data_IF_707559624632
#
_entry.id   IF_707559624632
#
_cell.length_a   1.000
_cell.length_b   1.000
_cell.length_c   1.000
_cell.angle_alpha   90.00
_cell.angle_beta   90.00
_cell.angle_gamma   90.00
#
_symmetry.space_group_name_H-M   'P 1'
#
loop_
_entity.id
_entity.type
_entity.pdbx_description
1 polymer ?
#
# COMPACT_ATOMS: atom_id res chain seq x y z
N UNK A 1 -12.44 -7.73 0.40
CA UNK A 1 -13.37 -8.28 1.16
C UNK A 1 -14.30 -8.70 1.29
N UNK A 2 -15.00 -9.66 1.36
CA UNK A 2 -16.70 -9.58 1.45
C UNK A 2 -17.13 -10.04 2.46
N UNK A 3 -18.32 -9.33 2.36
CA UNK A 3 -18.96 -9.24 4.03
C UNK A 3 -18.87 -10.69 5.34
N UNK A 4 -19.02 -11.95 4.19
CA UNK A 4 -18.85 -13.29 5.10
C UNK A 4 -17.42 -12.91 5.60
N UNK A 5 -16.29 -12.87 4.82
CA UNK A 5 -15.14 -12.85 5.45
C UNK A 5 -14.92 -12.15 6.69
N UNK A 6 -15.92 -10.65 6.03
CA UNK A 6 -15.67 -9.86 7.74
C UNK A 6 -16.10 -10.38 9.09
N UNK A 7 -16.89 -10.84 8.78
CA UNK A 7 -17.89 -11.59 9.64
C UNK A 7 -17.11 -12.68 10.85
N UNK A 8 -16.66 -13.31 9.76
CA UNK A 8 -15.87 -14.63 9.71
C UNK A 8 -14.35 -13.89 10.85
N UNK A 9 -14.16 -12.60 10.64
CA UNK A 9 -12.85 -12.32 11.22
C UNK A 9 -13.01 -11.96 12.55
N UNK A 10 -14.72 -11.36 12.08
CA UNK A 10 -14.68 -10.90 13.64
C UNK A 10 -14.80 -12.25 14.97
N UNK A 11 -15.86 -12.78 14.04
CA UNK A 11 -16.14 -13.85 15.13
C UNK A 11 -15.04 -14.34 15.91
N UNK A 12 -13.69 -15.01 14.69
CA UNK A 12 -12.56 -15.39 15.65
C UNK A 12 -12.00 -14.13 16.48
N UNK A 13 -11.93 -12.84 16.33
CA UNK A 13 -11.40 -11.91 16.94
C UNK A 13 -12.35 -11.95 18.33
N UNK A 14 -13.41 -12.00 18.51
CA UNK A 14 -14.26 -12.52 19.35
C UNK A 14 -14.32 -13.74 20.35
N UNK A 15 -13.97 -14.90 19.72
CA UNK A 15 -13.32 -16.05 20.25
C UNK A 15 -12.20 -15.96 21.32
N UNK A 16 -10.97 -15.83 20.38
CA UNK A 16 -10.12 -15.87 20.45
C UNK A 16 -9.20 -14.44 21.64
N UNK A 17 -9.97 -13.40 21.70
CA UNK A 17 -10.05 -12.41 22.35
C UNK A 17 -8.59 -11.62 22.15
N UNK A 18 -8.28 -11.44 21.31
CA UNK A 18 -6.85 -11.07 20.92
C UNK A 18 -7.16 -10.45 19.60
N UNK A 19 -6.46 -9.29 19.21
CA UNK A 19 -6.23 -8.79 18.01
C UNK A 19 -5.14 -9.62 17.15
N UNK A 20 -5.17 -8.69 15.56
CA UNK A 20 -4.28 -10.39 15.17
C UNK A 20 -3.25 -8.77 14.29
N UNK A 21 -1.81 -9.45 13.66
CA UNK A 21 -1.40 -8.17 12.98
C UNK A 21 -2.42 -7.89 11.57
N UNK A 22 -3.52 -7.98 11.45
CA UNK A 22 -4.59 -7.72 10.20
C UNK A 22 -5.52 -6.93 10.72
N UNK A 23 -5.70 -6.80 12.02
CA UNK A 23 -6.94 -6.69 12.51
C UNK A 23 -6.67 -5.27 13.77
N UNK A 24 -7.36 -4.84 13.48
CA UNK A 24 -7.45 -3.48 14.62
C UNK A 24 -8.96 -2.83 14.82
N UNK A 25 -9.40 -3.22 15.98
CA UNK A 25 -10.76 -2.75 16.53
C UNK A 25 -11.06 -1.19 17.33
N UNK A 26 -11.98 -0.49 16.84
CA UNK A 26 -11.83 0.66 17.50
C UNK A 26 -13.60 0.99 18.26
N UNK A 27 -13.77 1.22 18.92
CA UNK A 27 -15.35 1.58 19.77
C UNK A 27 -16.43 2.47 19.03
N UNK A 28 -15.08 4.02 18.46
CA UNK A 28 -15.88 5.06 17.77
C UNK A 28 -17.12 5.28 18.58
N UNK A 29 -17.39 5.57 19.77
CA UNK A 29 -18.36 6.09 20.75
C UNK A 29 -18.68 7.40 20.60
N UNK A 30 -17.51 7.95 21.41
CA UNK A 30 -17.09 9.31 21.16
C UNK A 30 -16.17 9.71 20.33
N UNK A 31 -16.80 9.56 19.02
CA UNK A 31 -15.93 9.95 17.92
C UNK A 31 -14.88 9.36 17.22
N UNK A 32 -14.17 9.53 16.11
CA UNK A 32 -13.12 8.57 15.58
C UNK A 32 -11.81 9.26 16.64
N UNK A 33 -11.32 7.82 17.16
CA UNK A 33 -10.15 8.59 17.83
C UNK A 33 -8.97 8.27 16.37
N UNK A 34 -7.58 8.57 17.49
CA UNK A 34 -6.41 8.94 17.03
C UNK A 34 -6.60 7.25 15.64
N UNK A 35 -6.15 7.32 14.63
CA UNK A 35 -5.98 6.05 13.82
C UNK A 35 -4.72 6.37 12.24
N UNK A 36 -4.02 7.29 12.82
CA UNK A 36 -2.88 7.49 11.51
C UNK A 36 -1.83 6.81 12.00
N UNK A 37 -1.86 6.44 12.85
CA UNK A 37 -0.29 5.17 13.24
C UNK A 37 -0.87 4.04 13.07
N UNK A 38 -2.26 3.24 13.18
CA UNK A 38 -2.40 2.43 12.41
C UNK A 38 -3.13 2.21 10.84
N UNK A 39 -3.22 3.47 10.12
CA UNK A 39 -3.26 3.44 8.97
C UNK A 39 -2.15 3.28 8.70
N UNK A 40 -0.74 4.00 8.93
CA UNK A 40 0.71 4.05 8.13
C UNK A 40 1.19 2.60 8.64
N UNK A 41 0.83 2.10 9.57
CA UNK A 41 1.38 1.09 9.92
C UNK A 41 1.02 -0.50 8.80
N UNK A 42 -0.39 -0.15 8.61
CA UNK A 42 -1.02 -1.30 7.87
C UNK A 42 -0.73 -1.00 6.30
N UNK A 43 -0.76 0.15 5.75
CA UNK A 43 -0.47 0.86 4.64
C UNK A 43 1.36 0.10 4.18
N UNK A 44 1.99 0.28 5.10
CA UNK A 44 3.78 -0.04 5.53
C UNK A 44 4.01 -1.71 5.53
N UNK A 45 3.41 -2.28 5.63
CA UNK A 45 3.67 -3.62 6.14
C UNK A 45 2.33 -4.81 5.26
N UNK A 46 1.44 -5.50 5.88
CA UNK A 46 0.72 -6.30 4.79
C UNK A 46 -0.87 -5.54 4.28
N UNK A 47 -1.12 -4.66 4.70
CA UNK A 47 -2.24 -4.04 4.53
C UNK A 47 -3.03 -4.70 6.24
N UNK A 48 -4.24 -4.46 5.97
CA UNK A 48 -5.24 -4.84 7.71
C UNK A 48 -6.39 -3.72 7.16
N UNK A 49 -7.49 -4.91 8.61
CA UNK A 49 -8.69 -3.97 8.67
C UNK A 49 -8.43 -3.54 10.23
N UNK A 50 -9.77 -2.26 10.14
CA UNK A 50 -10.24 -1.42 11.23
C UNK A 50 -11.40 -1.89 11.39
N UNK A 51 -11.87 -1.85 12.33
CA UNK A 51 -13.37 -2.56 12.57
C UNK A 51 -13.96 -1.35 13.84
N UNK A 52 -14.85 -0.62 13.18
CA UNK A 52 -14.89 0.42 13.79
C UNK A 52 -16.30 -0.01 14.64
N UNK A 53 -16.80 0.09 15.85
CA UNK A 53 -18.07 -0.48 16.57
C UNK A 53 -17.96 -1.45 17.43
N UNK A 54 -16.49 -2.29 17.41
CA UNK A 54 -15.94 -3.12 18.53
C UNK A 54 -15.00 -2.30 19.93
N UNK A 55 -15.25 -2.52 20.84
CA UNK A 55 -14.88 -1.78 22.15
C UNK A 55 -13.82 -2.87 22.43
N UNK A 56 -12.93 -2.70 23.08
CA UNK A 56 -11.78 -3.32 23.47
C UNK A 56 -11.81 -2.84 25.63
N UNK A 57 -12.21 -3.96 25.94
CA UNK A 57 -12.37 -3.48 27.67
C UNK A 57 -10.89 -3.83 27.97
N UNK A 58 -10.88 -3.01 29.27
CA UNK A 58 -9.79 -3.05 29.78
C UNK A 58 -9.20 -4.82 30.78
N UNK A 59 -10.09 -5.70 30.56
CA UNK A 59 -9.94 -7.03 30.80
C UNK A 59 -9.73 -7.99 29.36
N UNK A 60 -9.26 -7.59 28.40
CA UNK A 60 -9.13 -7.90 27.04
C UNK A 60 -10.22 -8.65 26.55
N UNK A 61 -11.71 -8.28 27.01
CA UNK A 61 -12.84 -8.93 25.91
C UNK A 61 -13.05 -7.57 25.09
N UNK A 62 -13.91 -8.20 24.25
CA UNK A 62 -14.40 -7.55 23.06
C UNK A 62 -15.98 -7.31 23.41
N UNK A 63 -16.51 -5.57 23.09
CA UNK A 63 -17.58 -5.83 22.97
C UNK A 63 -18.28 -5.06 21.60
N UNK A 64 -19.31 -5.96 21.20
CA UNK A 64 -19.75 -4.97 19.94
C UNK A 64 -20.70 -4.11 20.44
N UNK A 65 -20.57 -2.94 20.36
CA UNK A 65 -21.60 -1.47 20.79
C UNK A 65 -21.95 -0.90 19.91
N UNK A 66 -21.79 -1.29 18.25
CA UNK A 66 -22.09 -0.59 17.04
C UNK A 66 -21.97 0.82 17.08
N UNK A 67 -22.18 1.28 15.70
CA UNK A 67 -21.87 2.73 15.35
C UNK A 67 -23.59 3.29 15.61
N UNK A 68 -23.36 4.89 15.94
CA UNK A 68 -24.79 5.66 15.79
C UNK A 68 -24.72 6.86 14.20
N UNK A 69 -23.62 6.98 13.92
CA UNK A 69 -23.39 8.02 12.96
C UNK A 69 -22.25 7.95 11.71
N UNK A 70 -22.65 6.95 10.64
CA UNK A 70 -22.04 6.46 9.68
C UNK A 70 -21.44 7.25 9.25
N UNK A 71 -22.15 8.14 8.23
CA UNK A 71 -22.21 9.55 7.54
C UNK A 71 -20.64 10.57 7.95
N UNK A 72 -20.44 10.56 9.32
CA UNK A 72 -19.78 11.13 10.28
C UNK A 72 -18.17 10.76 10.11
N UNK A 73 -18.11 9.48 10.56
CA UNK A 73 -16.90 8.56 10.55
C UNK A 73 -16.77 8.59 9.06
N UNK A 74 -17.20 8.20 7.97
CA UNK A 74 -16.46 7.93 7.00
C UNK A 74 -16.27 9.43 6.36
N UNK A 75 -16.92 10.13 6.41
CA UNK A 75 -16.55 11.83 6.32
C UNK A 75 -15.09 12.04 6.91
N UNK A 76 -15.01 11.86 7.95
CA UNK A 76 -13.64 11.63 8.88
C UNK A 76 -12.48 10.57 8.30
N UNK A 77 -12.81 9.51 8.61
CA UNK A 77 -11.75 8.48 7.47
C UNK A 77 -11.35 9.42 6.74
N UNK A 78 -12.07 9.35 5.20
CA UNK A 78 -11.86 10.01 4.03
C UNK A 78 -10.81 11.12 4.21
N UNK A 79 -10.85 12.20 5.05
CA UNK A 79 -10.59 13.38 5.20
C UNK A 79 -9.10 13.05 5.92
N UNK A 80 -8.67 11.95 6.83
CA UNK A 80 -7.13 11.71 7.45
C UNK A 80 -7.13 11.31 6.65
N UNK A 81 -7.30 10.13 5.54
CA UNK A 81 -6.90 9.03 4.51
C UNK A 81 -6.25 10.15 3.15
N UNK A 82 -6.85 11.46 2.62
CA UNK A 82 -6.76 11.59 1.88
C UNK A 82 -6.01 13.33 1.68
N UNK A 83 -5.73 14.02 3.45
CA UNK A 83 -5.42 15.03 3.58
C UNK A 83 -4.39 15.36 4.53
N UNK A 84 -4.75 13.96 4.91
CA UNK A 84 -3.59 14.10 6.08
C UNK A 84 -2.56 12.63 6.03
N UNK A 85 -2.82 11.89 5.37
CA UNK A 85 -1.36 10.78 5.14
C UNK A 85 -0.63 11.04 4.13
N UNK A 86 0.76 11.07 3.87
CA UNK A 86 0.98 10.60 2.37
C UNK A 86 2.33 9.44 2.41
N UNK A 87 2.30 8.74 1.02
CA UNK A 87 0.82 9.04 0.26
C UNK A 87 -0.08 9.25 0.72
N UNK A 88 -1.48 10.02 0.08
CA UNK A 88 -2.70 9.51 0.17
C UNK A 88 -3.64 8.59 0.20
N UNK A 89 -3.85 8.31 1.16
CA UNK A 89 -4.80 6.48 0.86
C UNK A 89 -6.17 6.50 0.81
N UNK A 90 -6.30 4.93 -0.24
CA UNK A 90 -7.98 5.34 -0.52
C UNK A 90 -8.55 3.55 -0.01
N UNK A 91 -9.01 4.11 1.45
CA UNK A 91 -9.36 2.57 1.95
C UNK A 91 -10.83 1.87 1.45
N UNK A 92 -10.77 1.05 1.34
CA UNK A 92 -12.31 0.20 0.94
C UNK A 92 -13.16 -0.21 2.31
N UNK A 93 -14.39 0.78 2.02
CA UNK A 93 -15.21 0.92 3.37
C UNK A 93 -16.28 0.10 3.15
N UNK A 94 -17.05 -0.77 3.84
CA UNK A 94 -17.91 -1.44 3.87
C UNK A 94 -18.42 -1.22 5.38
N UNK A 95 -19.88 -1.08 4.89
CA UNK A 95 -20.96 -1.33 6.32
C UNK A 95 -21.40 -2.72 6.41
N UNK A 96 -21.72 -3.24 7.74
CA UNK A 96 -22.00 -4.51 7.95
C UNK A 96 -23.36 -4.48 9.03
N UNK A 97 -23.76 -5.28 9.39
CA UNK A 97 -24.97 -5.78 10.32
C UNK A 97 -23.82 -7.19 10.70
N UNK A 98 -24.19 -7.11 12.57
CA UNK A 98 -23.34 -7.84 13.14
C UNK A 98 -24.25 -7.75 14.67
N UNK A 99 -25.12 -9.32 14.35
CA UNK A 99 -25.68 -9.07 16.11
C UNK A 99 -26.92 -7.69 16.24
N UNK A 100 -27.03 -7.97 15.57
CA UNK A 100 -27.90 -6.31 15.28
C UNK A 100 -27.55 -5.22 15.54
N UNK A 101 -26.04 -5.08 15.25
CA UNK A 101 -25.44 -3.88 15.71
C UNK A 101 -24.77 -3.42 14.66
N UNK A 102 -24.81 -2.24 13.70
CA UNK A 102 -24.24 -1.77 12.58
C UNK A 102 -22.68 -1.53 13.08
N UNK A 103 -21.83 -2.32 12.02
CA UNK A 103 -20.19 -1.60 12.01
C UNK A 103 -19.79 -1.08 11.00
N UNK A 104 -18.71 -0.65 10.59
CA UNK A 104 -17.45 -0.03 9.83
C UNK A 104 -16.54 -0.54 9.68
N UNK A 105 -16.09 -1.26 8.71
CA UNK A 105 -14.86 -2.17 8.45
C UNK A 105 -14.39 -0.93 7.50
N UNK A 106 -13.06 -0.50 7.53
CA UNK A 106 -12.38 0.02 7.07
C UNK A 106 -10.75 -1.01 6.18
N UNK A 107 -11.10 -1.16 5.14
CA UNK A 107 -9.77 -2.30 4.76
C UNK A 107 -8.86 -1.44 3.68
N UNK A 108 -7.35 -1.68 4.40
CA UNK A 108 -6.32 -0.50 4.28
C UNK A 108 -5.73 -1.88 3.31
N UNK A 109 -4.99 -1.22 2.21
CA UNK A 109 -4.34 -1.89 1.32
C UNK A 109 -2.67 -1.87 1.45
N UNK A 110 -1.75 -2.77 1.45
CA UNK A 110 -0.49 -2.84 1.16
C UNK A 110 -0.16 -1.63 0.64
N UNK A 111 0.64 -0.62 0.79
CA UNK A 111 0.99 0.35 -1.16
C UNK A 111 2.51 -0.40 -1.39
N UNK A 112 2.42 -0.47 -2.65
CA UNK A 112 4.15 -0.39 -3.23
C UNK A 112 5.48 -0.38 -2.71
N UNK A 113 6.14 -0.97 -2.47
CA UNK A 113 7.28 -0.96 -2.37
C UNK A 113 8.23 0.50 -3.01
N UNK A 114 7.89 1.16 -3.57
CA UNK A 114 8.02 2.44 -4.34
C UNK A 114 7.44 3.46 -3.56
N UNK A 115 6.05 3.46 -3.31
CA UNK A 115 5.42 4.30 -2.35
C UNK A 115 5.57 4.68 -0.84
N UNK A 116 6.08 3.03 -0.30
CA UNK A 116 6.24 3.17 0.94
C UNK A 116 7.81 4.58 1.42
N UNK A 117 7.32 5.06 2.63
CA UNK A 117 6.60 4.73 3.37
C UNK A 117 5.30 5.72 3.37
N UNK A 118 4.29 5.41 3.36
CA UNK A 118 3.02 6.14 4.49
C UNK A 118 3.28 6.47 5.72
N UNK A 119 3.24 8.32 5.81
CA UNK A 119 3.06 8.50 7.45
C UNK A 119 1.72 9.58 7.03
N UNK A 120 1.59 9.92 8.60
CA UNK A 120 0.98 11.51 8.58
C UNK A 120 1.68 12.41 8.70
N UNK A 121 1.20 13.49 7.32
CA UNK A 121 1.92 14.80 7.02
C UNK A 121 2.18 15.93 8.27
N UNK A 122 1.25 15.81 9.24
CA UNK A 122 1.54 16.51 9.87
C UNK A 122 3.09 16.50 11.74
N UNK A 123 2.97 14.99 11.39
CA UNK A 123 4.30 14.99 12.24
C UNK A 123 5.47 15.01 11.40
N UNK A 124 5.47 14.60 10.18
CA UNK A 124 6.66 14.78 9.02
C UNK A 124 7.10 12.90 8.85
N UNK A 125 8.20 12.69 7.73
CA UNK A 125 8.24 11.42 7.68
C UNK A 125 9.02 10.09 9.28
N UNK A 126 10.04 11.41 9.51
CA UNK A 126 10.57 10.91 10.93
C UNK A 126 9.71 10.33 12.21
N UNK A 127 8.75 10.79 12.40
CA UNK A 127 7.80 10.99 13.21
C UNK A 127 6.13 10.74 13.00
N UNK A 128 6.13 10.33 11.93
CA UNK A 128 4.83 10.30 11.42
C UNK A 128 4.24 8.77 10.79
N UNK A 129 5.84 7.98 10.58
CA UNK A 129 5.64 6.49 9.86
C UNK A 129 5.93 5.62 10.73
N UNK A 130 5.03 4.44 10.79
CA UNK A 130 4.68 3.57 11.38
C UNK A 130 4.54 1.81 10.54
N UNK A 131 5.22 0.81 11.27
CA UNK A 131 5.03 -0.63 11.16
C UNK A 131 4.10 -0.82 12.12
N UNK A 132 3.62 -2.20 11.63
CA UNK A 132 3.09 -2.86 12.18
C UNK A 132 3.80 -4.17 13.03
N UNK A 133 4.12 -4.53 14.16
CA UNK A 133 4.74 -5.61 14.65
C UNK A 133 3.93 -6.23 15.63
N UNK A 134 3.83 -7.43 15.54
CA UNK A 134 2.94 -8.10 16.07
C UNK A 134 1.46 -7.45 16.58
N UNK A 135 0.51 -7.32 17.22
CA UNK A 135 -0.28 -6.24 17.42
C UNK A 135 -0.01 -4.97 17.19
N UNK A 136 1.45 -4.47 17.92
CA UNK A 136 1.89 -3.12 17.80
C UNK A 136 1.54 -1.88 16.62
N UNK A 137 1.45 -1.41 16.89
CA UNK A 137 1.82 -0.29 15.82
C UNK A 137 3.10 1.06 16.14
N UNK A 138 4.34 0.34 15.66
CA UNK A 138 5.69 0.83 16.28
C UNK A 138 6.29 1.97 15.11
N UNK A 139 6.98 3.10 15.61
CA UNK A 139 7.39 4.09 14.75
C UNK A 139 8.67 2.96 13.79
N UNK A 140 8.37 4.02 12.52
CA UNK A 140 9.72 3.56 11.82
C UNK A 140 10.98 4.08 12.28
N UNK A 141 11.92 2.96 12.37
CA UNK A 141 13.69 3.42 13.06
C UNK A 141 14.06 4.51 11.42
N UNK A 142 14.91 5.28 11.74
CA UNK A 142 15.75 5.64 10.39
C UNK A 142 16.40 5.05 9.45
N UNK A 143 17.02 3.33 10.30
CA UNK A 143 17.07 2.71 9.37
C UNK A 143 16.62 2.26 8.35
N UNK A 144 14.87 1.90 8.87
CA UNK A 144 13.88 1.65 7.88
C UNK A 144 13.71 2.60 6.74
N UNK A 145 13.67 4.04 7.34
CA UNK A 145 13.16 5.19 6.18
C UNK A 145 14.27 5.25 5.46
N UNK A 146 15.58 5.05 5.77
CA UNK A 146 16.91 5.26 4.62
C UNK A 146 16.73 4.18 4.23
N UNK A 147 16.39 2.80 4.35
CA UNK A 147 16.11 1.46 3.77
C UNK A 147 15.65 1.36 2.21
N UNK A 148 14.17 2.10 2.40
CA UNK A 148 13.30 2.97 1.66
C UNK A 148 13.47 3.65 0.49
N UNK A 149 13.95 4.92 1.07
CA UNK A 149 14.46 5.85 0.31
C UNK A 149 15.57 5.62 -0.56
N UNK A 150 16.41 4.49 0.08
CA UNK A 150 17.96 4.01 -0.87
C UNK A 150 17.18 3.34 -2.29
N UNK A 151 16.05 2.48 -1.73
CA UNK A 151 15.44 1.46 -2.65
C UNK A 151 14.77 2.14 -3.71
N UNK A 152 14.10 3.65 -3.45
CA UNK A 152 13.39 4.71 -4.51
C UNK A 152 14.67 4.99 -5.40
N UNK A 153 15.77 5.43 -4.75
CA UNK A 153 16.97 6.27 -5.97
C UNK A 153 17.35 5.35 -6.71
N UNK A 154 17.42 3.59 -5.88
CA UNK A 154 17.96 2.98 -6.86
C UNK A 154 17.35 2.39 -8.02
N UNK A 155 15.74 2.50 -8.23
CA UNK A 155 14.73 2.15 -9.44
C UNK A 155 15.16 3.49 -10.16
N UNK A 156 15.29 4.68 -9.80
CA UNK A 156 15.13 6.15 -10.25
C UNK A 156 16.15 6.08 -11.20
N UNK A 157 17.69 5.82 -10.67
CA UNK A 157 18.72 5.39 -11.41
C UNK A 157 18.87 4.41 -12.50
N UNK A 158 17.96 2.84 -12.03
CA UNK A 158 18.28 2.11 -13.61
C UNK A 158 17.42 2.80 -14.38
N UNK A 159 16.46 3.81 -14.13
CA UNK A 159 15.48 4.56 -15.21
C UNK A 159 16.06 5.56 -15.82
N UNK A 160 17.45 6.23 -15.29
CA UNK A 160 18.06 7.18 -15.79
C UNK A 160 18.40 6.96 -17.54
N UNK A 161 17.91 7.84 -18.57
CA UNK A 161 18.73 8.15 -19.53
C UNK A 161 19.92 8.12 -19.68
N UNK A 162 20.86 7.58 -20.62
CA UNK A 162 22.29 8.07 -20.63
C UNK A 162 21.88 8.52 -21.87
N UNK A 163 22.31 10.19 -21.66
CA UNK A 163 21.90 10.78 -22.80
C UNK A 163 23.04 10.47 -23.92
N UNK A 164 23.98 10.21 -23.31
CA UNK A 164 25.69 9.73 -24.39
C UNK A 164 24.80 8.32 -24.96
N UNK A 165 24.47 7.92 -24.51
CA UNK A 165 24.05 6.40 -25.52
C UNK A 165 22.91 6.10 -26.50
N UNK A 166 22.61 6.16 -27.28
CA UNK A 166 21.27 5.97 -28.34
C UNK A 166 21.20 4.68 -28.59
N UNK A 167 20.12 4.45 -29.28
CA UNK A 167 19.60 2.49 -29.66
C UNK A 167 20.50 2.08 -30.40
N UNK A 168 21.27 2.77 -31.31
CA UNK A 168 22.24 2.46 -31.94
C UNK A 168 23.47 2.08 -31.53
N UNK A 169 24.13 2.56 -30.10
CA UNK A 169 25.00 2.37 -29.29
C UNK A 169 25.23 1.23 -29.10
N UNK A 170 23.63 0.54 -29.05
CA UNK A 170 23.68 -1.25 -28.54
C UNK A 170 23.97 -2.53 -29.35
N UNK A 171 24.73 -3.37 -29.34
CA UNK A 171 25.43 -4.75 -29.88
C UNK A 171 23.71 -4.67 -30.29
N UNK A 172 23.51 -4.78 -32.16
CA UNK A 172 22.75 -5.52 -32.66
C UNK A 172 22.62 -6.34 -32.46
N UNK A 173 23.53 -7.74 -32.78
CA UNK A 173 23.33 -8.83 -32.35
C UNK A 173 22.68 -9.52 -31.18
N UNK A 174 23.15 -8.81 -29.91
CA UNK A 174 22.73 -9.34 -28.76
C UNK A 174 20.97 -9.09 -28.58
N UNK A 175 20.76 -7.92 -29.27
CA UNK A 175 19.32 -7.20 -28.98
C UNK A 175 18.44 -7.99 -30.18
N UNK A 176 18.69 -8.51 -31.04
CA UNK A 176 18.18 -9.38 -31.80
C UNK A 176 17.87 -10.70 -31.29
N UNK A 177 18.94 -11.01 -30.23
CA UNK A 177 19.06 -12.51 -30.21
C UNK A 177 17.84 -12.51 -28.94
N UNK A 178 18.16 -11.13 -27.46
CA UNK A 178 16.68 -10.51 -26.52
C UNK A 178 15.50 -10.79 -27.27
N UNK A 179 15.37 -10.13 -28.39
CA UNK A 179 13.82 -10.17 -28.87
C UNK A 179 13.19 -11.23 -29.37
N UNK A 180 14.23 -12.01 -29.93
CA UNK A 180 13.61 -13.94 -30.33
C UNK A 180 13.26 -14.29 -29.17
N UNK A 181 13.89 -14.22 -28.12
CA UNK A 181 14.17 -14.79 -27.11
C UNK A 181 12.25 -14.18 -26.30
N UNK A 182 12.01 -13.22 -26.18
CA UNK A 182 10.87 -12.18 -25.98
C UNK A 182 9.82 -12.78 -26.45
N UNK A 183 10.04 -12.91 -27.63
CA UNK A 183 8.92 -13.00 -28.66
C UNK A 183 8.56 -14.70 -28.59
N UNK A 184 9.36 -15.45 -28.16
CA UNK A 184 9.28 -16.71 -28.16
C UNK A 184 8.48 -17.35 -26.72
N UNK A 185 9.15 -16.50 -25.77
CA UNK A 185 8.71 -17.09 -24.24
C UNK A 185 7.31 -16.22 -24.05
N UNK A 186 7.08 -14.99 -24.32
CA UNK A 186 5.93 -14.34 -24.23
C UNK A 186 5.17 -14.37 -25.90
N UNK A 187 4.20 -14.51 -26.02
CA UNK A 187 3.02 -14.86 -27.41
C UNK A 187 2.23 -13.22 -27.74
N UNK A 188 2.10 -12.27 -26.91
CA UNK A 188 1.61 -11.66 -26.52
C UNK A 188 2.23 -10.55 -27.39
N UNK A 189 3.69 -10.29 -27.32
CA UNK A 189 4.66 -10.08 -27.95
C UNK A 189 5.25 -9.83 -29.14
N UNK A 190 4.67 -11.50 -29.83
CA UNK A 190 4.88 -11.43 -31.33
C UNK A 190 4.72 -10.29 -32.24
N UNK A 191 4.00 -10.12 -31.97
CA UNK A 191 2.99 -8.98 -32.75
C UNK A 191 3.75 -7.63 -32.88
N UNK A 192 4.66 -7.36 -31.61
CA UNK A 192 5.01 -6.45 -31.43
C UNK A 192 5.87 -6.04 -32.21
N UNK A 193 6.15 -4.30 -32.38
CA UNK A 193 7.34 -4.11 -33.09
C UNK A 193 8.99 -3.79 -32.14
N UNK A 194 10.15 -4.04 -32.67
CA UNK A 194 10.90 -4.14 -32.26
C UNK A 194 11.06 -2.96 -30.73
N UNK A 195 11.21 -1.98 -31.25
CA UNK A 195 10.74 -0.52 -30.23
C UNK A 195 10.10 -0.66 -29.00
N UNK A 196 9.13 -1.20 -29.54
CA UNK A 196 8.18 -1.27 -28.26
C UNK A 196 7.95 -2.36 -27.42
N UNK A 197 8.96 -3.60 -28.32
CA UNK A 197 9.41 -4.61 -26.99
C UNK A 197 10.30 -4.16 -25.93
N UNK A 198 11.77 -3.20 -26.69
CA UNK A 198 12.41 -2.58 -25.25
C UNK A 198 12.02 -1.56 -24.91
N UNK A 199 10.84 -0.88 -25.22
CA UNK A 199 10.12 -0.11 -24.01
C UNK A 199 9.31 -0.29 -23.22
N UNK A 200 8.64 -1.63 -23.69
CA UNK A 200 8.39 -2.60 -22.49
C UNK A 200 9.16 -3.60 -21.41
N UNK A 201 10.40 -3.41 -22.10
CA UNK A 201 11.59 -4.63 -21.30
C UNK A 201 12.22 -3.31 -20.93
N UNK A 202 12.07 -2.16 -20.53
CA UNK A 202 12.75 -1.38 -19.71
C UNK A 202 14.17 -0.50 -19.91
N UNK A 203 14.40 -0.94 -21.37
CA UNK A 203 15.98 -1.18 -22.04
C UNK A 203 15.98 0.53 -22.49
N UNK A 204 15.12 0.88 -23.06
CA UNK A 204 15.15 2.48 -23.74
C UNK A 204 13.66 3.08 -23.49
N UNK A 205 13.76 4.23 -23.51
CA UNK A 205 13.03 5.37 -22.95
C UNK A 205 12.97 6.39 -24.49
N UNK A 206 11.96 7.11 -24.63
CA UNK A 206 12.00 8.07 -25.63
C UNK A 206 11.95 9.35 -24.97
N UNK A 207 12.65 10.46 -25.42
CA UNK A 207 12.18 11.26 -25.08
C UNK A 207 12.92 12.73 -26.27
N UNK A 208 11.27 13.44 -26.18
CA UNK A 208 11.95 14.55 -27.42
C UNK A 208 11.94 13.96 -28.84
N UNK A 209 10.84 12.84 -28.98
CA UNK A 209 11.03 11.85 -30.28
C UNK A 209 12.44 11.17 -30.29
N UNK A 210 13.57 11.24 -29.30
CA UNK A 210 14.38 10.30 -29.88
C UNK A 210 14.59 9.04 -28.54
N UNK A 211 15.11 8.07 -28.80
CA UNK A 211 15.09 6.95 -28.01
C UNK A 211 16.45 6.70 -27.90
N UNK A 212 16.40 6.96 -26.11
CA UNK A 212 17.43 6.71 -25.41
C UNK A 212 18.29 4.92 -24.73
N UNK A 213 19.00 4.74 -24.76
CA UNK A 213 19.16 3.85 -23.68
C UNK A 213 18.95 3.72 -22.38
N UNK A 214 18.58 3.12 -21.25
CA UNK A 214 18.34 3.25 -19.74
C UNK A 214 20.14 2.78 -19.34
N UNK A 215 19.70 3.46 -18.11
CA UNK A 215 20.59 2.74 -17.13
C UNK A 215 20.24 1.39 -16.35
N UNK A 216 21.78 0.55 -16.86
CA UNK A 216 21.15 -0.63 -16.64
C UNK A 216 22.59 -1.43 -16.25
N UNK A 217 22.73 -1.84 -14.69
CA UNK A 217 23.57 -2.11 -14.14
C UNK A 217 23.76 -3.53 -14.76
#
# INVERSE_FOLDING_TARGET
MTEREIIDKIEKLLNFKSESEEIEVKSASGGIPKIYDTISAFANTRGGIIIFGINEKNNGNFEVVGLRNFNEIQRKISEICSQKMFPSIRPIITQIEYRNKKLLVMEILELNQIEKPCYYIKNGIEKGAYIRVGDSDQRMTKYEIYALDAYKKRIDEDLKIVEQSRLKNLDKRKLEEYIRKIKKEKPKFSKKGKVSILKLSNIVKEKNGEIFRLLQE
#
